data_IF_985706789280
#
_entry.id   IF_985706789280
#
_cell.length_a   1.000
_cell.length_b   1.000
_cell.length_c   1.000
_cell.angle_alpha   90.00
_cell.angle_beta   90.00
_cell.angle_gamma   90.00
#
_symmetry.space_group_name_H-M   'P 1'
#
loop_
_entity.id
_entity.type
_entity.pdbx_description
1 polymer ?
#
# COMPACT_ATOMS: atom_id res chain seq x y z
N UNK A 1 -0.92 18.10 -5.22
CA UNK A 1 -1.88 17.53 -5.30
C UNK A 1 -3.04 17.36 -6.46
N UNK A 2 -2.72 16.64 -7.31
CA UNK A 2 -3.57 16.23 -8.18
C UNK A 2 -5.15 16.24 -7.91
N UNK A 3 -6.37 17.35 -8.15
CA UNK A 3 -7.65 16.98 -7.69
C UNK A 3 -8.01 15.61 -9.10
N UNK A 4 -8.56 14.40 -8.37
CA UNK A 4 -8.88 13.66 -9.00
C UNK A 4 -10.47 14.49 -9.53
N UNK A 5 -10.65 14.35 -10.93
CA UNK A 5 -11.78 15.00 -11.91
C UNK A 5 -13.06 14.02 -11.48
N UNK A 6 -13.70 14.18 -11.03
CA UNK A 6 -15.21 13.49 -10.83
C UNK A 6 -15.46 12.35 -12.93
N UNK A 7 -15.37 11.51 -12.38
CA UNK A 7 -15.49 10.69 -13.91
C UNK A 7 -16.75 11.46 -14.73
N UNK A 8 -16.48 11.68 -15.89
CA UNK A 8 -17.66 11.80 -16.99
C UNK A 8 -18.84 11.06 -16.65
N UNK A 9 -19.64 11.34 -16.19
CA UNK A 9 -21.03 10.61 -16.28
C UNK A 9 -22.12 10.54 -17.66
N UNK A 10 -21.13 10.02 -18.41
CA UNK A 10 -21.80 9.57 -19.53
C UNK A 10 -23.51 9.49 -19.65
N UNK A 11 -24.38 10.49 -19.83
CA UNK A 11 -25.50 10.17 -19.85
C UNK A 11 -26.02 9.20 -20.88
N UNK A 12 -26.22 7.94 -20.11
CA UNK A 12 -26.98 6.92 -20.73
C UNK A 12 -28.45 7.24 -20.26
N UNK A 13 -29.60 7.12 -21.40
CA UNK A 13 -31.33 6.89 -20.75
C UNK A 13 -31.37 5.79 -19.98
N UNK A 14 -31.71 6.58 -19.21
CA UNK A 14 -31.82 5.37 -17.70
C UNK A 14 -32.87 4.82 -17.64
N UNK A 15 -32.66 3.19 -18.31
CA UNK A 15 -33.63 2.08 -18.51
C UNK A 15 -34.14 2.00 -16.76
N UNK A 16 -35.24 0.89 -17.13
CA UNK A 16 -36.19 1.04 -15.70
C UNK A 16 -35.59 -0.23 -15.06
N UNK A 17 -34.46 -1.01 -16.23
CA UNK A 17 -33.62 -1.92 -15.35
C UNK A 17 -32.50 -1.56 -14.66
N UNK A 18 -32.32 -0.33 -14.73
CA UNK A 18 -30.89 0.41 -13.73
C UNK A 18 -30.96 0.79 -12.49
N UNK A 19 -32.74 0.20 -11.67
CA UNK A 19 -33.11 0.31 -10.47
C UNK A 19 -33.01 -1.16 -9.83
N UNK A 20 -33.03 -2.10 -10.73
CA UNK A 20 -32.77 -3.53 -10.34
C UNK A 20 -31.45 -4.14 -9.78
N UNK A 21 -30.43 -3.53 -10.78
CA UNK A 21 -29.25 -3.88 -10.98
C UNK A 21 -28.47 -2.82 -10.77
N UNK A 22 -27.94 -1.66 -9.94
CA UNK A 22 -27.34 -1.14 -9.97
C UNK A 22 -25.91 -0.73 -10.40
N UNK A 23 -25.06 -0.35 -11.13
CA UNK A 23 -23.43 -0.93 -11.85
C UNK A 23 -22.72 -1.11 -10.77
N UNK A 24 -22.21 -2.04 -10.75
CA UNK A 24 -21.03 -2.72 -9.94
C UNK A 24 -20.39 -1.64 -9.80
N UNK A 25 -19.79 -1.40 -8.79
CA UNK A 25 -18.38 -0.27 -8.96
C UNK A 25 -17.54 -0.45 -9.41
N UNK A 26 -16.89 0.19 -10.41
CA UNK A 26 -15.44 -0.64 -11.17
C UNK A 26 -14.44 -0.33 -10.65
N UNK A 27 -13.80 -0.21 -9.36
CA UNK A 27 -12.93 0.29 -8.79
C UNK A 27 -13.22 0.53 -7.52
N UNK A 28 -12.07 -0.04 -6.45
CA UNK A 28 -12.24 0.04 -4.97
C UNK A 28 -11.29 1.47 -4.75
N UNK A 29 -12.04 2.23 -3.83
CA UNK A 29 -11.69 3.35 -3.35
C UNK A 29 -11.32 3.27 -1.93
N UNK A 30 -9.95 3.79 -1.36
CA UNK A 30 -9.50 3.48 -0.51
C UNK A 30 -9.22 5.31 0.06
N UNK A 31 -9.80 5.26 1.44
CA UNK A 31 -9.77 6.58 2.09
C UNK A 31 -8.47 5.95 3.08
N UNK A 32 -7.03 7.10 2.65
CA UNK A 32 -6.17 7.07 3.57
C UNK A 32 -6.18 8.45 4.44
N UNK A 33 -5.73 8.39 5.49
CA UNK A 33 -5.59 9.40 5.91
C UNK A 33 -3.88 10.52 6.43
N UNK A 34 -3.56 11.38 6.51
CA UNK A 34 -3.06 12.19 6.31
C UNK A 34 -1.99 11.38 6.28
N UNK A 35 -1.17 10.99 7.46
CA UNK A 35 0.22 10.03 7.73
C UNK A 35 0.16 8.59 6.67
N UNK A 36 -0.92 7.87 6.56
CA UNK A 36 -1.14 7.21 5.57
C UNK A 36 -0.92 7.43 3.87
N UNK A 37 -1.75 8.78 3.68
CA UNK A 37 -1.58 9.14 2.50
C UNK A 37 0.13 9.92 2.25
N UNK A 38 1.20 10.14 3.09
CA UNK A 38 2.53 10.40 3.07
C UNK A 38 2.62 9.04 2.73
N UNK A 39 2.79 7.65 4.01
CA UNK A 39 3.33 7.18 3.46
C UNK A 39 3.30 6.16 2.15
N UNK A 40 1.76 6.16 1.39
CA UNK A 40 1.98 5.95 0.63
C UNK A 40 2.25 5.91 -0.71
N UNK A 41 2.91 7.68 -0.65
CA UNK A 41 3.17 8.16 -1.80
C UNK A 41 5.08 8.01 -1.61
N UNK A 42 5.72 7.65 -0.52
CA UNK A 42 6.80 7.29 -0.29
C UNK A 42 6.87 5.89 -0.57
N UNK A 43 5.96 4.49 -1.01
CA UNK A 43 6.03 3.35 -1.78
C UNK A 43 6.95 3.70 -3.09
N UNK A 44 8.14 3.89 -3.27
CA UNK A 44 8.08 3.81 -4.50
C UNK A 44 8.96 2.49 -5.28
N UNK A 45 8.97 1.45 -4.50
CA UNK A 45 9.72 -0.50 -4.29
C UNK A 45 11.06 0.36 -4.59
N UNK A 46 11.42 1.65 -3.68
CA UNK A 46 13.27 1.92 -3.65
C UNK A 46 13.63 2.14 -2.33
N UNK A 47 12.74 2.72 -1.62
CA UNK A 47 12.53 3.17 -0.22
C UNK A 47 12.40 1.45 0.79
N UNK A 48 12.93 1.51 1.96
CA UNK A 48 12.93 1.10 2.99
C UNK A 48 12.11 0.93 3.32
N UNK A 49 11.62 0.25 4.65
CA UNK A 49 10.43 0.73 5.71
C UNK A 49 11.51 1.59 6.23
N UNK A 50 12.57 1.38 6.97
CA UNK A 50 13.31 2.47 7.56
C UNK A 50 13.84 3.85 7.37
N UNK A 51 13.86 3.94 5.95
CA UNK A 51 14.10 5.08 5.47
C UNK A 51 12.41 5.59 5.46
N UNK A 52 11.27 5.39 5.34
CA UNK A 52 10.11 5.88 5.71
C UNK A 52 10.10 6.45 7.32
N UNK A 53 10.50 5.40 7.84
CA UNK A 53 10.26 5.58 9.38
C UNK A 53 11.39 7.07 9.63
N UNK A 54 12.96 6.64 9.24
CA UNK A 54 13.26 7.96 9.47
C UNK A 54 12.10 9.48 8.97
N UNK A 55 11.86 9.46 7.94
CA UNK A 55 11.03 10.52 6.87
C UNK A 55 10.35 11.08 8.50
N UNK A 56 9.27 9.80 8.87
CA UNK A 56 8.53 10.59 9.50
C UNK A 56 9.11 10.63 11.07
N UNK A 57 10.01 10.29 11.62
CA UNK A 57 10.74 11.03 12.67
C UNK A 57 11.15 12.49 12.23
N UNK A 58 12.17 12.86 11.41
CA UNK A 58 11.94 13.90 11.01
C UNK A 58 10.95 15.35 10.94
N UNK A 59 9.58 14.73 10.11
CA UNK A 59 8.42 14.99 9.79
C UNK A 59 7.90 15.82 11.48
N UNK A 60 7.73 14.55 11.99
CA UNK A 60 6.72 14.67 12.63
C UNK A 60 7.14 15.15 14.38
N UNK A 61 8.64 14.55 14.37
CA UNK A 61 9.47 14.51 15.57
C UNK A 61 8.59 13.64 16.63
N UNK A 62 8.40 12.48 16.01
CA UNK A 62 8.35 11.48 17.05
C UNK A 62 9.33 10.10 17.45
N UNK A 63 9.25 9.31 18.40
CA UNK A 63 10.49 8.96 18.64
C UNK A 63 10.51 7.57 17.55
N UNK A 64 12.16 7.36 17.08
CA UNK A 64 12.16 6.08 15.86
C UNK A 64 11.22 4.74 16.71
N UNK A 65 11.82 4.33 17.46
CA UNK A 65 11.05 3.25 18.19
C UNK A 65 10.04 3.37 17.48
N UNK A 66 8.68 4.10 17.51
CA UNK A 66 7.54 3.84 17.86
C UNK A 66 6.62 4.56 16.31
N UNK A 67 7.87 5.08 15.46
CA UNK A 67 7.73 5.39 14.22
C UNK A 67 7.76 3.65 13.35
N UNK A 68 9.33 3.19 13.44
CA UNK A 68 9.04 1.49 12.91
C UNK A 68 7.85 0.71 13.49
N UNK A 69 7.41 0.96 14.52
CA UNK A 69 6.71 -0.13 14.77
C UNK A 69 5.14 0.09 14.58
N UNK A 70 5.01 1.35 14.44
CA UNK A 70 3.61 2.00 13.51
C UNK A 70 3.48 1.13 12.73
N UNK A 71 4.43 2.08 11.73
CA UNK A 71 4.97 1.44 10.26
C UNK A 71 4.56 -0.18 9.89
N UNK A 72 5.53 -0.84 10.82
CA UNK A 72 5.27 -2.29 10.64
C UNK A 72 3.67 -2.35 10.51
N UNK A 73 2.84 -2.28 11.41
CA UNK A 73 1.54 -2.57 11.95
C UNK A 73 0.56 -2.07 10.50
N UNK A 74 1.00 -0.73 10.08
CA UNK A 74 0.48 -0.34 9.02
C UNK A 74 0.67 -1.31 7.67
N UNK A 75 1.71 -1.58 6.90
CA UNK A 75 2.51 -2.12 6.23
C UNK A 75 1.78 -3.62 6.53
N UNK A 76 1.52 -4.52 7.68
CA UNK A 76 0.64 -5.56 7.57
C UNK A 76 -0.63 -5.42 7.07
N UNK A 77 -0.85 -4.40 7.73
CA UNK A 77 -2.50 -4.12 7.22
C UNK A 77 -2.67 -4.15 5.63
N UNK A 78 -1.75 -3.37 5.27
CA UNK A 78 -1.57 -3.30 3.50
C UNK A 78 -1.68 -4.31 2.79
N UNK A 79 -0.76 -5.44 3.47
CA UNK A 79 0.37 -6.35 2.87
C UNK A 79 -0.98 -7.49 2.78
N UNK A 80 -1.89 -7.48 4.08
CA UNK A 80 -2.80 -8.35 4.56
C UNK A 80 -4.17 -8.00 3.18
N UNK A 81 -4.05 -7.15 2.61
CA UNK A 81 -5.20 -6.89 1.97
C UNK A 81 -4.78 -6.79 0.54
N UNK A 82 -3.76 -7.39 0.33
CA UNK A 82 -3.23 -7.27 -0.95
C UNK A 82 -2.87 -5.72 -1.63
N UNK A 83 -2.33 -4.76 -0.48
CA UNK A 83 -2.71 -3.51 -1.33
C UNK A 83 -0.97 -3.28 -2.08
N UNK A 84 0.35 -3.50 -0.72
CA UNK A 84 1.56 -3.70 -1.32
C UNK A 84 2.01 -4.69 -1.04
N UNK A 85 3.08 -5.17 -1.76
CA UNK A 85 4.39 -6.13 -1.24
C UNK A 85 5.55 -5.59 -0.90
N UNK A 86 6.18 -6.51 -0.52
CA UNK A 86 7.82 -6.49 0.10
C UNK A 86 8.66 -7.22 -1.36
N UNK A 87 9.84 -6.04 -1.50
CA UNK A 87 11.00 -6.78 -2.16
C UNK A 87 12.10 -7.11 -1.43
N UNK A 88 12.39 -8.31 -2.03
CA UNK A 88 13.19 -9.13 -1.15
C UNK A 88 14.51 -8.86 -1.78
N UNK A 89 15.45 -8.13 -0.77
CA UNK A 89 17.08 -7.88 -1.65
C UNK A 89 17.85 -9.20 -1.74
N UNK A 90 18.83 -9.04 -2.76
CA UNK A 90 19.20 -10.24 -3.54
C UNK A 90 19.67 -11.08 -2.36
N UNK A 91 20.50 -10.42 -1.63
CA UNK A 91 22.04 -11.76 -1.08
C UNK A 91 20.61 -12.55 0.10
N UNK A 92 19.58 -12.13 0.56
CA UNK A 92 18.37 -12.39 1.18
C UNK A 92 18.05 -13.37 0.23
N UNK A 93 17.53 -13.60 -0.79
CA UNK A 93 17.53 -14.41 -1.68
C UNK A 93 18.22 -15.30 -2.24
N UNK A 94 19.55 -15.30 -2.03
CA UNK A 94 20.62 -16.70 -2.51
C UNK A 94 20.66 -17.30 -0.92
N UNK A 95 20.50 -16.46 0.46
CA UNK A 95 20.62 -17.85 1.15
C UNK A 95 19.15 -18.27 1.34
N UNK A 96 17.95 -17.82 0.80
CA UNK A 96 16.99 -18.59 0.86
C UNK A 96 16.79 -19.93 -0.37
N UNK A 97 17.47 -19.65 -0.97
CA UNK A 97 18.19 -20.36 -2.45
C UNK A 97 18.90 -21.61 -1.39
N UNK A 98 20.41 -21.51 -1.25
CA UNK A 98 20.76 -22.40 0.16
C UNK A 98 20.00 -23.20 0.69
N UNK A 99 19.38 -22.85 1.75
CA UNK A 99 18.89 -23.01 2.84
C UNK A 99 17.67 -24.12 2.28
N UNK A 100 17.10 -24.32 0.89
CA UNK A 100 16.19 -25.20 0.74
C UNK A 100 16.64 -26.02 -0.01
N UNK A 101 17.80 -25.85 -0.43
CA UNK A 101 18.77 -27.52 -1.39
C UNK A 101 19.26 -27.92 -0.25
N UNK A 102 20.10 -27.50 0.96
CA UNK A 102 20.29 -27.94 2.43
C UNK A 102 19.42 -29.24 2.86
N UNK A 103 18.09 -29.27 3.02
CA UNK A 103 17.08 -30.18 3.49
C UNK A 103 17.15 -31.01 2.09
N UNK A 104 17.68 -32.24 1.90
CA UNK A 104 18.51 -33.91 1.86
C UNK A 104 18.77 -34.51 3.02
N UNK A 105 17.64 -34.85 3.50
CA UNK A 105 18.00 -35.95 3.90
C UNK A 105 16.58 -36.80 4.09
#
# INVERSE_FOLDING_TARGET
IVPLQPPEEKKQKKSILDKLFPPMPTERVISLDKVGSIVWELCDGNRTIGDIANYLVEKYKILPEEAETSLNVYFNQLSGRGLIGFILPEDLKDKLKEDRTGIKA
#
